data_IF_288431817864
#
_entry.id   IF_288431817864
#
_cell.length_a   1.000
_cell.length_b   1.000
_cell.length_c   1.000
_cell.angle_alpha   90.00
_cell.angle_beta   90.00
_cell.angle_gamma   90.00
#
_symmetry.space_group_name_H-M   'P 1'
#
loop_
_entity.id
_entity.type
_entity.pdbx_description
1 polymer ?
#
# COMPACT_ATOMS: atom_id res chain seq x y z
N UNK A 1 23.06 2.99 -6.17
CA UNK A 1 22.61 2.55 -5.04
C UNK A 1 23.27 1.62 -4.11
N UNK A 2 23.94 1.39 -2.90
CA UNK A 2 24.47 -0.18 -2.59
C UNK A 2 23.37 -0.17 -1.45
N UNK A 3 21.66 -0.31 -1.60
CA UNK A 3 21.18 -0.32 -0.75
C UNK A 3 20.57 -1.91 -0.43
N UNK A 4 19.47 -2.06 0.40
CA UNK A 4 19.47 -3.78 0.98
C UNK A 4 17.75 -3.26 0.54
N UNK A 5 16.78 -4.69 -0.73
CA UNK A 5 16.09 -4.44 -0.44
C UNK A 5 14.82 -5.00 0.94
N UNK A 6 14.91 -3.93 2.10
CA UNK A 6 14.58 -4.53 3.37
C UNK A 6 13.19 -4.97 3.48
N UNK A 7 12.17 -4.92 2.45
CA UNK A 7 10.86 -5.33 2.24
C UNK A 7 10.70 -6.88 1.89
N UNK A 8 12.17 -7.32 1.00
CA UNK A 8 12.13 -8.41 0.68
C UNK A 8 12.79 -9.65 1.79
N UNK A 9 13.07 -9.40 2.32
CA UNK A 9 13.81 -9.34 3.94
C UNK A 9 12.57 -10.23 4.75
N UNK A 10 11.66 -8.95 5.14
CA UNK A 10 10.88 -8.77 5.80
C UNK A 10 9.90 -10.17 5.05
N UNK A 11 9.80 -10.16 3.76
CA UNK A 11 9.00 -11.05 3.37
C UNK A 11 9.37 -12.78 3.98
N UNK A 12 10.61 -12.73 3.36
CA UNK A 12 11.48 -14.16 3.50
C UNK A 12 11.67 -14.68 5.07
N UNK A 13 11.79 -13.78 5.67
CA UNK A 13 11.18 -14.29 7.58
C UNK A 13 9.71 -14.84 7.95
N UNK A 14 9.53 -13.94 7.09
CA UNK A 14 7.43 -14.15 7.18
C UNK A 14 7.37 -15.64 6.81
N UNK A 15 7.59 -15.63 5.49
CA UNK A 15 7.56 -17.10 4.92
C UNK A 15 8.42 -18.52 5.89
N UNK A 16 10.03 -17.96 6.24
CA UNK A 16 10.53 -19.12 6.82
C UNK A 16 9.75 -19.12 8.27
N UNK A 17 9.52 -18.59 8.57
CA UNK A 17 8.30 -18.29 10.24
C UNK A 17 7.18 -19.31 10.06
N UNK A 18 6.68 -19.58 8.74
CA UNK A 18 5.33 -20.33 8.67
C UNK A 18 4.32 -19.86 8.55
N UNK A 19 4.43 -18.94 7.88
CA UNK A 19 3.07 -17.53 7.21
C UNK A 19 2.29 -18.37 6.08
N UNK A 20 0.97 -19.03 6.61
CA UNK A 20 0.87 -19.49 4.43
C UNK A 20 -0.26 -17.93 3.76
N UNK A 21 -0.17 -17.31 4.39
CA UNK A 21 -1.33 -16.09 3.78
C UNK A 21 -0.74 -15.07 4.46
N UNK A 22 -1.47 -13.74 3.66
CA UNK A 22 -1.06 -12.57 3.92
C UNK A 22 -2.03 -11.75 3.72
N UNK A 23 -2.33 -11.16 4.65
CA UNK A 23 -3.59 -9.42 4.42
C UNK A 23 -3.00 -8.75 4.91
N UNK A 24 -2.86 -7.47 4.27
CA UNK A 24 -2.54 -5.94 4.56
C UNK A 24 -3.29 -5.12 4.08
N UNK A 25 -2.82 -3.87 3.77
CA UNK A 25 -2.94 -2.75 3.55
C UNK A 25 -2.28 -1.53 2.88
N UNK A 26 -2.70 -1.56 1.93
CA UNK A 26 -2.08 -0.19 1.41
C UNK A 26 -0.65 0.18 1.32
N UNK A 27 0.00 -1.46 0.77
CA UNK A 27 1.81 -1.49 0.02
C UNK A 27 2.13 -0.37 -0.64
N UNK A 28 2.91 0.12 0.00
CA UNK A 28 3.71 1.25 -0.40
C UNK A 28 4.28 0.88 -2.02
N UNK A 29 4.54 0.11 -2.45
CA UNK A 29 4.58 -0.10 -3.98
C UNK A 29 4.00 -1.61 -3.99
N UNK A 30 3.08 -2.14 -5.14
CA UNK A 30 2.52 -3.19 -5.36
C UNK A 30 3.04 -4.34 -5.61
N UNK A 31 4.18 -3.92 -6.55
CA UNK A 31 4.88 -5.15 -7.05
C UNK A 31 5.85 -5.76 -5.06
N UNK A 32 5.77 -5.43 -4.19
CA UNK A 32 5.80 -6.00 -2.50
C UNK A 32 5.08 -7.37 -2.69
N UNK A 33 3.98 -7.53 -3.06
CA UNK A 33 3.22 -8.48 -3.30
C UNK A 33 4.31 -9.66 -4.18
N UNK A 34 4.58 -9.64 -4.81
CA UNK A 34 5.34 -10.47 -5.80
C UNK A 34 7.26 -10.91 -5.23
N UNK A 35 7.14 -10.44 -3.44
CA UNK A 35 8.12 -10.59 -2.40
C UNK A 35 7.54 -11.98 -1.76
N UNK A 36 6.73 -12.53 -1.54
CA UNK A 36 6.11 -13.83 -1.39
C UNK A 36 5.51 -14.50 -2.44
N UNK A 37 6.21 -15.88 -1.91
CA UNK A 37 5.46 -16.66 -2.97
C UNK A 37 4.06 -17.66 -2.42
N UNK A 38 3.75 -16.94 -1.26
CA UNK A 38 2.37 -17.35 -0.39
C UNK A 38 1.30 -16.22 -1.24
N UNK A 39 -0.27 -16.62 -1.03
CA UNK A 39 -1.20 -15.70 -1.26
C UNK A 39 -0.94 -14.43 -0.49
N UNK A 40 -1.45 -13.08 -1.34
CA UNK A 40 -1.32 -11.93 -0.03
C UNK A 40 -2.49 -11.61 -1.28
N UNK A 41 -3.40 -11.13 -0.37
CA UNK A 41 -4.36 -9.77 0.24
C UNK A 41 -3.94 -8.61 0.39
N UNK A 42 -3.48 -7.51 -0.71
CA UNK A 42 -3.88 -6.22 -0.23
C UNK A 42 -4.71 -5.15 -0.33
N UNK A 43 -5.37 -5.06 0.64
CA UNK A 43 -6.66 -4.38 0.99
C UNK A 43 -6.41 -2.78 -0.06
N UNK A 44 -7.55 -1.93 -0.31
CA UNK A 44 -7.02 -0.42 -0.19
C UNK A 44 -8.17 0.28 0.86
N UNK A 45 -7.46 1.28 1.19
CA UNK A 45 -8.13 2.28 2.28
C UNK A 45 -8.98 3.43 1.34
N UNK A 46 -8.43 3.71 0.10
CA UNK A 46 -9.58 4.38 -0.86
C UNK A 46 -10.80 4.60 -0.88
N UNK A 47 -11.15 3.40 -0.44
CA UNK A 47 -13.00 4.17 -0.56
C UNK A 47 -13.49 4.17 0.65
N UNK A 48 -12.79 3.91 1.55
CA UNK A 48 -12.85 4.81 3.14
C UNK A 48 -12.38 6.13 3.16
N UNK A 49 -11.50 6.71 2.58
CA UNK A 49 -10.54 7.41 2.48
C UNK A 49 -11.51 8.89 1.22
N UNK A 50 -12.10 8.53 0.19
CA UNK A 50 -13.41 9.13 -0.82
C UNK A 50 -14.12 9.42 0.27
N UNK A 51 -15.07 8.32 1.03
CA UNK A 51 -16.15 8.89 1.91
C UNK A 51 -15.63 9.67 2.53
N UNK A 52 -14.50 9.38 3.45
CA UNK A 52 -14.26 10.90 4.74
C UNK A 52 -14.03 12.07 3.88
N UNK A 53 -13.51 12.40 2.74
CA UNK A 53 -13.43 13.41 1.97
C UNK A 53 -14.96 13.83 1.70
N UNK A 54 -15.75 13.37 1.32
CA UNK A 54 -17.44 13.60 0.59
C UNK A 54 -17.94 14.25 1.98
N UNK A 55 -17.78 13.09 2.99
CA UNK A 55 -18.64 13.94 4.37
C UNK A 55 -17.84 15.02 4.86
N UNK A 56 -16.93 14.82 4.80
CA UNK A 56 -16.07 15.77 6.17
C UNK A 56 -15.34 17.03 5.35
N UNK A 57 -15.16 17.13 4.15
CA UNK A 57 -14.63 18.65 3.43
C UNK A 57 -15.85 18.85 2.80
N UNK A 58 -15.91 19.87 3.21
CA UNK A 58 -17.84 20.81 2.36
C UNK A 58 -17.34 21.11 0.68
N UNK A 59 -16.37 21.49 0.50
CA UNK A 59 -16.25 21.68 -0.77
C UNK A 59 -14.94 21.14 -1.86
N UNK A 60 -15.39 19.44 -1.43
CA UNK A 60 -14.34 18.50 -2.05
C UNK A 60 -14.37 18.34 -3.50
N UNK A 61 -15.75 18.43 -4.05
CA UNK A 61 -15.91 18.65 -5.63
C UNK A 61 -14.90 19.83 -6.08
N UNK A 62 -15.25 21.08 -5.57
CA UNK A 62 -13.89 21.98 -6.15
C UNK A 62 -12.44 21.71 -5.97
N UNK A 63 -12.09 20.65 -4.99
CA UNK A 63 -11.04 20.54 -4.24
C UNK A 63 -9.31 19.71 -5.13
N UNK A 64 -8.98 20.16 -5.16
CA UNK A 64 -7.25 19.01 -6.00
C UNK A 64 -6.67 18.48 -5.19
N UNK A 65 -7.06 17.30 -5.31
CA UNK A 65 -6.10 16.30 -4.75
C UNK A 65 -4.14 16.45 -5.39
N UNK A 66 -3.69 16.41 -4.36
CA UNK A 66 -1.78 16.76 -4.45
C UNK A 66 -1.50 15.80 -4.06
N UNK A 67 -0.25 14.85 -5.07
CA UNK A 67 0.53 14.32 -4.36
C UNK A 67 2.21 15.42 -3.87
N UNK A 68 2.31 15.02 -2.49
CA UNK A 68 3.56 15.34 -1.99
C UNK A 68 4.94 15.03 -2.85
N UNK A 69 5.02 14.19 -3.53
CA UNK A 69 6.04 13.37 -4.68
C UNK A 69 5.75 13.02 -5.28
N UNK A 70 6.57 12.84 -6.79
CA UNK A 70 6.82 12.16 -7.81
C UNK A 70 5.88 10.63 -8.05
N UNK A 71 6.55 10.07 -6.80
CA UNK A 71 5.92 8.84 -6.58
C UNK A 71 4.79 8.16 -6.21
N UNK A 72 4.27 9.34 -5.60
CA UNK A 72 2.65 9.01 -5.03
C UNK A 72 2.09 9.62 -6.49
N UNK A 73 2.32 9.88 -7.52
CA UNK A 73 1.37 10.70 -8.39
C UNK A 73 0.40 9.43 -9.53
N UNK A 74 0.88 8.06 -8.85
CA UNK A 74 -0.25 6.76 -8.86
C UNK A 74 -1.59 6.68 -8.33
N UNK A 75 -0.58 7.33 -7.02
CA UNK A 75 -2.00 7.01 -5.45
C UNK A 75 -3.36 7.75 -5.59
#
# INVERSE_FOLDING_TARGET
SRAPISAKLVANMLSVAGADHIITMDLHASQIQGFFDIPVDNLYAEPAVLKWIRECIPEWKNSIIVSPDAGGAKR
#
